data_IF_652590023224
#
_entry.id   IF_652590023224
#
_cell.length_a   1.000
_cell.length_b   1.000
_cell.length_c   1.000
_cell.angle_alpha   90.00
_cell.angle_beta   90.00
_cell.angle_gamma   90.00
#
_symmetry.space_group_name_H-M   'P 1'
#
loop_
_entity.id
_entity.type
_entity.pdbx_description
1 polymer ?
#
# COMPACT_ATOMS: atom_id res chain seq x y z
N UNK A 1 -33.60 1.64 -4.50
CA UNK A 1 -33.61 0.54 -4.92
C UNK A 1 -33.13 -0.32 -3.65
N UNK A 2 -32.69 0.14 -2.33
CA UNK A 2 -32.29 -0.77 -1.13
C UNK A 2 -34.49 -1.53 -0.96
N UNK A 3 -35.40 -0.48 -0.84
CA UNK A 3 -36.75 -0.67 -0.49
C UNK A 3 -37.64 -1.57 -1.35
N UNK A 4 -37.20 -1.62 -2.51
CA UNK A 4 -37.43 -3.17 -3.25
C UNK A 4 -36.42 -4.20 -2.90
N UNK A 5 -35.39 -4.28 -2.36
CA UNK A 5 -35.16 -5.74 -1.96
C UNK A 5 -35.34 -6.16 -0.38
N UNK A 6 -36.01 -5.30 0.67
CA UNK A 6 -36.76 -5.40 1.77
C UNK A 6 -37.58 -6.30 1.03
N UNK A 7 -39.11 -5.55 0.50
CA UNK A 7 -39.81 -6.11 -0.17
C UNK A 7 -39.94 -7.56 -0.73
N UNK A 8 -38.72 -7.81 -1.52
CA UNK A 8 -38.67 -8.64 -2.44
C UNK A 8 -38.11 -9.65 -1.33
N UNK A 9 -37.39 -9.95 -0.65
CA UNK A 9 -36.68 -10.78 0.37
C UNK A 9 -37.41 -10.95 1.76
N UNK A 10 -37.79 -10.34 2.01
CA UNK A 10 -38.45 -10.41 3.45
C UNK A 10 -37.81 -10.05 4.68
N UNK A 11 -37.12 -9.50 4.71
CA UNK A 11 -35.98 -9.15 5.80
C UNK A 11 -36.51 -7.90 6.57
N UNK A 12 -36.86 -7.91 7.60
CA UNK A 12 -37.37 -6.36 8.04
C UNK A 12 -36.24 -5.98 8.36
N UNK A 13 -36.30 -4.68 7.53
CA UNK A 13 -34.64 -3.92 8.38
C UNK A 13 -35.02 -2.73 9.00
N UNK A 14 -34.36 -2.67 10.38
CA UNK A 14 -34.59 -1.43 11.41
C UNK A 14 -34.44 -0.10 10.73
N UNK A 15 -35.25 0.50 10.33
CA UNK A 15 -34.56 1.66 9.35
C UNK A 15 -34.17 3.24 10.28
N UNK A 16 -34.42 1.86 12.16
CA UNK A 16 -33.57 3.94 12.98
C UNK A 16 -32.05 3.39 12.76
N UNK A 17 -31.53 1.72 12.28
CA UNK A 17 -30.24 1.88 12.32
C UNK A 17 -29.64 2.02 10.93
N UNK A 18 -30.35 2.51 10.04
CA UNK A 18 -30.14 2.43 8.51
C UNK A 18 -29.63 3.86 8.43
N UNK A 19 -28.06 3.66 8.33
CA UNK A 19 -26.89 4.67 7.69
C UNK A 19 -27.18 5.18 6.23
N UNK A 20 -28.14 6.11 5.65
CA UNK A 20 -28.16 6.71 4.52
C UNK A 20 -27.49 7.52 3.60
N UNK A 21 -26.55 6.95 2.75
CA UNK A 21 -25.80 7.75 2.00
C UNK A 21 -24.53 9.18 3.09
N UNK A 22 -24.21 8.33 4.20
CA UNK A 22 -23.66 8.56 5.31
C UNK A 22 -21.97 8.60 5.08
N UNK A 23 -20.78 9.20 4.52
CA UNK A 23 -19.41 8.88 4.49
C UNK A 23 -18.69 8.71 5.73
N UNK A 24 -19.69 8.62 7.08
CA UNK A 24 -19.08 8.37 8.14
C UNK A 24 -20.07 6.69 8.26
N UNK A 25 -19.39 5.50 8.95
CA UNK A 25 -20.44 4.56 8.67
C UNK A 25 -19.75 3.66 9.95
N UNK A 26 -20.57 3.24 11.08
CA UNK A 26 -20.10 2.10 11.56
C UNK A 26 -20.42 0.58 11.44
N UNK A 27 -19.77 -0.19 11.36
CA UNK A 27 -19.75 -1.08 11.04
C UNK A 27 -19.05 -2.20 12.26
N UNK A 28 -19.75 -3.00 12.37
CA UNK A 28 -19.00 -4.27 13.56
C UNK A 28 -18.55 -4.20 14.88
N UNK A 29 -19.09 -2.72 14.55
CA UNK A 29 -18.17 -1.53 15.94
C UNK A 29 -16.90 -0.86 15.37
N UNK A 30 -16.06 -0.96 14.33
CA UNK A 30 -15.48 0.18 14.12
C UNK A 30 -15.84 1.12 12.93
N UNK A 31 -15.27 2.13 12.98
CA UNK A 31 -15.71 3.63 12.23
C UNK A 31 -14.91 3.46 10.50
N UNK A 32 -15.67 3.70 9.65
CA UNK A 32 -15.73 3.43 8.39
C UNK A 32 -15.80 5.22 7.73
N UNK A 33 -14.42 5.67 7.34
CA UNK A 33 -14.09 6.73 7.09
C UNK A 33 -14.16 6.69 5.40
N UNK A 34 -14.86 7.40 4.93
CA UNK A 34 -15.14 7.16 3.04
C UNK A 34 -14.70 8.38 2.60
N UNK A 35 -14.70 9.54 3.25
CA UNK A 35 -14.43 10.95 3.01
C UNK A 35 -12.88 11.49 2.66
N UNK A 36 -11.78 10.20 2.37
CA UNK A 36 -10.93 11.02 1.50
C UNK A 36 -10.87 11.77 0.35
N UNK A 37 -11.18 12.36 -0.05
CA UNK A 37 -10.96 12.68 -1.60
C UNK A 37 -10.21 12.13 -2.60
N UNK A 38 -9.02 12.54 -2.10
CA UNK A 38 -7.57 11.91 -2.45
C UNK A 38 -6.79 10.56 -1.59
N UNK A 39 -7.33 9.55 -1.09
CA UNK A 39 -6.91 8.55 -0.59
C UNK A 39 -7.68 7.28 0.44
N UNK A 40 -7.03 6.32 0.33
CA UNK A 40 -7.96 5.34 0.62
C UNK A 40 -8.49 5.68 1.64
N UNK A 41 -10.19 4.80 1.32
CA UNK A 41 -10.97 4.73 2.76
C UNK A 41 -10.36 4.41 3.56
N UNK A 42 -11.06 4.55 5.22
CA UNK A 42 -10.12 4.33 6.30
C UNK A 42 -11.18 3.58 7.25
N UNK A 43 -10.21 2.20 7.68
CA UNK A 43 -11.26 1.46 8.84
C UNK A 43 -10.41 2.09 10.22
N UNK A 44 -11.20 2.53 10.92
CA UNK A 44 -10.42 2.90 12.56
C UNK A 44 -11.49 2.38 13.55
N UNK A 45 -10.59 2.50 14.71
CA UNK A 45 -10.96 2.12 16.19
C UNK A 45 -11.89 3.28 16.59
N UNK A 46 -13.01 3.53 17.19
CA UNK A 46 -14.04 4.28 17.09
C UNK A 46 -12.94 4.77 18.58
N UNK A 47 -13.07 6.24 18.98
CA UNK A 47 -12.38 7.03 20.14
C UNK A 47 -13.36 6.35 21.94
N UNK A 48 -14.86 6.07 21.80
CA UNK A 48 -15.28 5.34 22.52
C UNK A 48 -15.00 3.71 22.61
N UNK A 49 -14.81 3.21 21.82
CA UNK A 49 -14.41 1.34 21.92
C UNK A 49 -12.52 2.03 22.55
N UNK A 50 -12.26 2.90 22.20
CA UNK A 50 -10.60 2.98 23.09
C UNK A 50 -10.55 3.10 24.24
N UNK A 51 -11.28 4.36 25.04
CA UNK A 51 -11.62 4.14 26.37
C UNK A 51 -11.88 3.23 27.00
N UNK A 52 -12.76 2.08 26.72
CA UNK A 52 -13.20 1.34 26.91
C UNK A 52 -12.25 -0.19 27.16
N UNK A 53 -10.70 0.03 26.85
CA UNK A 53 -9.85 -0.57 27.00
C UNK A 53 -9.23 -0.63 28.49
N UNK A 54 -9.37 0.43 28.84
CA UNK A 54 -8.80 0.51 30.53
C UNK A 54 -7.13 0.29 30.51
N UNK A 55 -6.47 0.33 29.33
CA UNK A 55 -4.78 -0.69 29.49
C UNK A 55 -4.40 0.31 30.72
N UNK A 56 -4.33 1.41 31.09
CA UNK A 56 -3.81 2.55 32.21
C UNK A 56 -4.15 2.01 33.41
N UNK A 57 -5.43 1.18 33.83
CA UNK A 57 -5.48 0.71 34.80
C UNK A 57 -4.42 -1.06 35.34
N UNK A 58 -4.12 -1.25 34.32
CA UNK A 58 -3.15 -2.69 34.31
C UNK A 58 -2.00 -2.28 34.09
N UNK A 59 -1.67 -1.30 33.49
CA UNK A 59 0.06 -0.89 33.53
C UNK A 59 0.46 -0.17 35.35
N UNK A 60 -0.59 0.63 35.83
CA UNK A 60 -0.78 1.08 37.66
C UNK A 60 -0.94 -0.08 38.24
N UNK A 61 -0.73 -1.59 37.98
CA UNK A 61 -1.25 -2.85 38.95
C UNK A 61 -0.21 -3.83 38.52
N UNK A 62 0.49 -4.19 39.42
CA UNK A 62 1.76 -5.14 39.64
C UNK A 62 0.97 -6.67 39.15
N UNK A 63 -0.27 -7.05 39.68
CA UNK A 63 -1.07 -8.04 39.83
C UNK A 63 -2.44 -7.78 39.66
N UNK A 64 -2.99 -8.52 38.88
CA UNK A 64 -4.48 -8.35 38.09
C UNK A 64 -4.82 -9.46 38.46
N UNK A 65 -6.60 -9.39 38.01
CA UNK A 65 -7.28 -10.32 37.79
C UNK A 65 -7.15 -11.70 36.37
N UNK A 66 -6.26 -12.63 36.55
CA UNK A 66 -6.56 -13.48 35.20
C UNK A 66 -8.33 -13.34 34.50
N UNK A 67 -9.43 -13.24 35.20
CA UNK A 67 -10.32 -12.88 34.29
C UNK A 67 -10.51 -11.66 33.55
N UNK A 68 -10.08 -10.48 34.45
CA UNK A 68 -10.09 -8.95 33.50
C UNK A 68 -9.10 -9.19 32.85
N UNK A 69 -7.84 -9.48 32.46
CA UNK A 69 -6.54 -9.76 31.52
C UNK A 69 -7.26 -10.79 30.43
N UNK A 70 -7.76 -11.43 30.91
CA UNK A 70 -8.52 -12.49 29.17
C UNK A 70 -9.45 -11.72 28.67
N UNK A 71 -10.32 -10.41 29.20
CA UNK A 71 -11.33 -9.98 28.45
C UNK A 71 -10.48 -8.67 27.90
N UNK A 72 -9.35 -8.12 28.26
CA UNK A 72 -8.63 -7.14 27.61
C UNK A 72 -8.17 -7.23 26.20
N UNK A 73 -7.40 -9.03 26.60
CA UNK A 73 -6.81 -10.17 25.52
C UNK A 73 -7.94 -10.21 24.33
N UNK A 74 -8.76 -10.66 24.69
CA UNK A 74 -10.36 -10.51 23.85
C UNK A 74 -10.70 -9.01 23.12
N UNK A 75 -10.44 -8.17 23.93
CA UNK A 75 -10.85 -7.12 23.01
C UNK A 75 -9.66 -6.77 22.43
N UNK A 76 -8.35 -6.74 22.38
CA UNK A 76 -6.68 -6.21 21.65
C UNK A 76 -7.15 -7.16 20.54
N UNK A 77 -7.36 -8.55 20.73
CA UNK A 77 -7.00 -9.28 19.37
C UNK A 77 -8.11 -8.85 18.90
N UNK A 78 -9.67 -8.65 19.05
CA UNK A 78 -10.18 -8.46 17.87
C UNK A 78 -9.57 -7.29 17.12
N UNK A 79 -8.99 -5.82 17.84
CA UNK A 79 -8.50 -4.66 17.49
C UNK A 79 -7.16 -5.54 16.49
N UNK A 80 -6.68 -6.36 16.52
CA UNK A 80 -5.02 -6.91 15.92
C UNK A 80 -5.96 -7.57 14.74
N UNK A 81 -7.01 -7.38 14.53
CA UNK A 81 -7.30 -8.24 13.42
C UNK A 81 -7.43 -7.14 12.11
N UNK A 82 -7.76 -5.85 12.54
CA UNK A 82 -7.56 -4.36 12.14
C UNK A 82 -6.20 -4.18 12.02
N UNK A 83 -5.85 -3.76 13.27
CA UNK A 83 -3.98 -3.79 13.03
C UNK A 83 -2.82 -4.57 13.70
N UNK A 84 -2.71 -4.89 12.44
CA UNK A 84 -1.91 -6.27 11.92
C UNK A 84 -0.54 -6.58 12.81
N UNK A 85 -0.17 -5.45 13.14
CA UNK A 85 1.18 -4.85 14.06
C UNK A 85 0.86 -5.55 15.30
N UNK A 86 0.01 -5.20 16.00
CA UNK A 86 -0.92 -5.68 17.09
C UNK A 86 -0.45 -6.98 17.58
N UNK A 87 -0.18 -7.86 16.46
CA UNK A 87 -0.26 -9.33 16.88
C UNK A 87 0.59 -9.91 17.28
N UNK A 88 2.05 -9.94 17.30
CA UNK A 88 3.11 -9.96 17.57
C UNK A 88 3.33 -9.80 19.20
N UNK A 89 3.00 -8.40 19.58
CA UNK A 89 2.68 -7.91 21.09
C UNK A 89 2.02 -8.45 21.68
N UNK A 90 1.05 -9.28 21.18
CA UNK A 90 -0.36 -10.04 22.30
C UNK A 90 0.07 -11.40 22.32
N UNK A 91 1.70 -11.67 22.15
CA UNK A 91 1.92 -13.26 21.73
C UNK A 91 2.46 -13.29 23.98
N UNK A 92 3.01 -12.13 24.24
CA UNK A 92 3.53 -11.95 25.50
C UNK A 92 2.26 -12.07 26.72
N UNK A 93 1.04 -11.75 26.20
CA UNK A 93 -0.40 -11.64 27.12
C UNK A 93 -1.25 -13.33 27.06
N UNK A 94 -0.87 -14.20 25.82
CA UNK A 94 -1.24 -15.54 25.28
C UNK A 94 -0.76 -16.27 26.24
N UNK A 95 0.73 -15.59 26.30
CA UNK A 95 1.53 -16.88 27.49
C UNK A 95 1.64 -16.47 28.92
N UNK A 96 1.39 -15.24 29.12
CA UNK A 96 0.80 -15.47 30.68
C UNK A 96 -0.56 -15.91 30.70
N UNK A 97 -1.47 -15.74 30.07
CA UNK A 97 -2.97 -16.21 30.31
C UNK A 97 -3.11 -17.43 30.13
N UNK A 98 -2.35 -18.57 29.26
CA UNK A 98 -1.92 -19.76 29.10
C UNK A 98 -1.52 -19.90 30.70
N UNK A 99 -0.46 -19.96 30.78
CA UNK A 99 0.01 -20.54 32.31
C UNK A 99 -0.50 -19.70 33.15
N UNK A 100 -1.59 -19.28 33.21
CA UNK A 100 -2.62 -19.37 34.30
C UNK A 100 -3.84 -20.12 34.31
N UNK A 101 -4.07 -20.75 33.00
CA UNK A 101 -4.71 -21.74 33.16
C UNK A 101 -4.47 -22.84 33.35
N UNK A 102 -3.02 -23.11 32.86
CA UNK A 102 -2.71 -24.45 33.08
C UNK A 102 -1.34 -24.44 33.92
N UNK A 103 -1.07 -24.29 35.20
CA UNK A 103 0.15 -23.98 36.07
C UNK A 103 0.74 -24.92 36.27
N UNK A 104 1.44 -25.70 36.13
CA UNK A 104 2.59 -26.21 36.18
C UNK A 104 1.96 -27.62 37.42
N UNK A 105 1.78 -26.60 38.58
CA UNK A 105 0.72 -27.82 39.61
C UNK A 105 -0.14 -27.08 39.88
N UNK A 106 -1.56 -27.39 39.97
CA UNK A 106 -3.06 -27.46 40.38
C UNK A 106 -4.05 -26.73 39.76
N UNK A 107 -4.69 -26.08 40.40
CA UNK A 107 -5.94 -24.96 39.95
C UNK A 107 -5.63 -23.82 38.94
N UNK A 108 -6.41 -23.57 37.68
CA UNK A 108 -6.21 -22.02 37.24
C UNK A 108 -6.08 -21.19 38.37
N UNK A 109 -5.25 -20.16 37.92
CA UNK A 109 -4.75 -18.86 38.82
C UNK A 109 -5.50 -17.68 38.73
N UNK A 110 -6.30 -17.50 39.68
CA UNK A 110 -7.54 -16.16 39.88
C UNK A 110 -6.49 -14.63 39.58
N UNK A 111 -5.12 -14.62 40.02
CA UNK A 111 -4.58 -13.36 40.04
C UNK A 111 -2.91 -13.65 39.13
N UNK A 112 -2.49 -13.00 38.36
CA UNK A 112 -1.37 -13.25 37.52
C UNK A 112 -0.73 -11.79 37.83
N UNK A 113 0.74 -11.90 38.12
CA UNK A 113 1.70 -10.73 38.43
C UNK A 113 1.96 -10.57 36.46
N UNK A 114 2.08 -9.25 36.34
CA UNK A 114 2.43 -8.52 35.10
C UNK A 114 4.35 -9.09 35.19
N UNK A 115 4.63 -9.40 33.59
CA UNK A 115 5.85 -9.86 34.00
C UNK A 115 6.42 -8.44 33.17
N UNK A 116 7.93 -8.13 33.20
CA UNK A 116 7.99 -6.60 32.34
C UNK A 116 7.64 -6.77 30.64
N UNK A 117 7.51 -7.78 30.17
CA UNK A 117 7.39 -8.25 28.69
C UNK A 117 5.96 -7.84 28.25
N UNK A 118 5.14 -8.36 29.07
CA UNK A 118 3.53 -7.58 29.07
C UNK A 118 3.43 -6.39 29.04
N UNK A 119 3.92 -5.70 30.66
CA UNK A 119 3.91 -4.07 30.35
C UNK A 119 4.43 -3.65 29.29
N UNK A 120 5.64 -3.74 28.44
CA UNK A 120 6.30 -3.55 27.69
C UNK A 120 4.85 -3.75 26.38
N UNK A 121 4.51 -4.22 26.02
CA UNK A 121 3.77 -4.65 25.26
C UNK A 121 2.48 -3.92 25.32
N UNK A 122 1.42 -4.04 27.32
CA UNK A 122 1.02 -2.80 26.68
C UNK A 122 1.02 -1.58 27.07
N UNK A 123 1.68 -1.07 27.40
CA UNK A 123 2.26 -0.08 27.24
C UNK A 123 2.23 1.03 25.65
N UNK A 124 3.39 0.00 25.11
CA UNK A 124 3.31 -0.26 23.13
C UNK A 124 1.94 0.11 22.57
N UNK A 125 0.61 -0.97 23.04
CA UNK A 125 -0.28 -0.81 22.65
C UNK A 125 -1.22 0.69 23.27
N UNK A 126 -1.08 0.92 24.16
CA UNK A 126 -1.94 2.41 24.60
C UNK A 126 -1.54 3.57 24.30
N UNK A 127 0.22 3.71 24.22
CA UNK A 127 0.54 4.95 23.31
C UNK A 127 -0.17 5.18 22.13
N UNK A 128 0.15 3.86 21.24
CA UNK A 128 -0.52 3.66 19.79
C UNK A 128 -2.02 4.23 20.11
N UNK A 129 -2.41 3.53 20.98
CA UNK A 129 -4.40 3.99 21.10
C UNK A 129 -4.64 5.63 21.03
N UNK A 130 -3.59 6.35 21.74
CA UNK A 130 -3.68 7.43 21.97
C UNK A 130 -3.89 8.53 20.66
N UNK A 131 -3.86 8.02 19.46
CA UNK A 131 -3.50 8.70 18.17
C UNK A 131 -4.32 8.07 17.59
N UNK A 132 -4.97 8.11 16.39
CA UNK A 132 -5.69 7.61 15.20
C UNK A 132 -5.64 6.73 15.04
N UNK A 133 -6.07 5.42 15.74
CA UNK A 133 -6.20 4.28 15.39
C UNK A 133 -6.67 3.66 13.69
N UNK A 134 -6.16 4.04 12.56
CA UNK A 134 -7.03 3.92 11.40
C UNK A 134 -6.03 2.99 10.59
N UNK A 135 -6.66 1.90 9.95
CA UNK A 135 -6.11 0.91 8.87
C UNK A 135 -6.87 1.82 7.00
N UNK A 136 -5.98 1.88 6.35
CA UNK A 136 -6.36 1.07 4.96
C UNK A 136 -7.62 0.35 4.54
N UNK A 137 -8.40 0.55 4.10
CA UNK A 137 -9.87 -0.64 4.30
C UNK A 137 -9.25 -1.55 2.51
N UNK A 138 -8.47 -2.50 2.84
CA UNK A 138 -7.93 -3.09 2.09
C UNK A 138 -9.64 -4.29 1.11
N UNK A 139 -9.57 -3.83 -0.07
CA UNK A 139 -10.51 -4.69 -0.16
C UNK A 139 -11.71 -4.32 -1.71
N UNK A 140 -11.34 -2.46 -1.44
CA UNK A 140 -11.73 -1.57 -2.51
C UNK A 140 -10.42 -0.83 -3.70
N UNK A 141 -9.34 -1.87 -3.25
CA UNK A 141 -7.81 -1.58 -4.46
C UNK A 141 -7.74 -1.41 -5.31
N UNK A 142 -7.74 -0.33 -5.66
CA UNK A 142 -6.69 -0.57 -7.11
C UNK A 142 -5.19 -0.74 -6.34
N UNK A 143 -4.83 -1.96 -6.79
CA UNK A 143 -3.44 -2.37 -6.72
C UNK A 143 -2.45 -1.31 -7.49
N UNK A 144 -1.81 -0.22 -6.44
CA UNK A 144 -1.13 1.01 -6.89
C UNK A 144 0.20 0.65 -6.94
N UNK A 145 0.68 0.44 -8.09
CA UNK A 145 2.21 -0.04 -8.11
C UNK A 145 2.93 1.42 -8.20
N UNK A 146 4.48 1.65 -8.20
CA UNK A 146 5.21 2.69 -7.71
C UNK A 146 6.16 2.39 -8.93
N UNK A 147 6.34 3.12 -10.11
CA UNK A 147 7.41 3.00 -10.59
C UNK A 147 8.19 4.09 -11.00
N UNK A 148 9.91 3.87 -10.65
CA UNK A 148 11.09 5.39 -10.55
C UNK A 148 11.38 4.83 -11.88
N UNK A 149 11.83 5.78 -12.92
CA UNK A 149 12.37 5.63 -14.13
C UNK A 149 13.45 6.99 -14.70
N UNK A 150 14.42 6.48 -15.46
CA UNK A 150 15.41 7.10 -14.89
C UNK A 150 16.67 6.52 -16.57
N UNK A 151 17.20 8.02 -17.16
CA UNK A 151 17.74 7.58 -18.47
C UNK A 151 18.77 8.78 -18.65
N UNK A 152 19.78 8.14 -18.91
CA UNK A 152 21.18 8.89 -19.59
C UNK A 152 21.53 9.10 -20.73
N UNK A 153 22.70 9.56 -21.13
CA UNK A 153 23.74 9.34 -22.47
C UNK A 153 24.06 7.71 -22.05
N UNK A 154 24.40 6.96 -21.51
CA UNK A 154 24.98 5.62 -21.69
C UNK A 154 23.88 4.67 -21.14
N UNK A 155 22.61 4.60 -20.71
CA UNK A 155 21.47 3.58 -20.48
C UNK A 155 21.02 4.26 -19.77
N UNK A 156 19.26 3.52 -19.57
CA UNK A 156 18.21 3.96 -18.95
C UNK A 156 17.45 2.80 -18.28
N UNK A 157 16.73 2.73 -17.50
CA UNK A 157 16.23 1.70 -16.58
C UNK A 157 15.37 2.59 -14.87
N UNK A 158 15.40 1.46 -14.16
CA UNK A 158 14.37 2.19 -13.05
C UNK A 158 14.36 0.83 -11.92
N UNK A 159 13.28 1.52 -11.21
CA UNK A 159 12.95 -0.13 -10.30
C UNK A 159 10.84 0.40 -10.49
N UNK A 160 10.11 -1.23 -9.87
CA UNK A 160 9.22 -0.36 -9.46
C UNK A 160 8.62 -1.59 -8.34
N UNK A 161 7.83 -1.52 -7.79
CA UNK A 161 7.04 -1.71 -6.82
C UNK A 161 6.19 -2.10 -5.85
N UNK A 162 5.29 -2.90 -5.39
CA UNK A 162 3.52 -2.81 -4.95
C UNK A 162 3.88 -2.26 -3.23
N UNK A 163 5.20 -1.46 -2.98
CA UNK A 163 5.09 -1.31 -1.68
C UNK A 163 5.77 -2.31 -0.59
N UNK A 164 6.22 -3.33 -1.16
CA UNK A 164 6.56 -4.10 -0.51
C UNK A 164 7.88 -5.20 -0.81
N UNK A 165 7.68 -5.10 -2.13
CA UNK A 165 8.61 -6.20 -2.98
C UNK A 165 9.55 -5.11 -3.91
N UNK A 166 10.70 -5.05 -4.56
CA UNK A 166 11.24 -4.08 -5.24
C UNK A 166 12.07 -4.90 -6.23
N UNK A 167 11.95 -4.55 -7.62
CA UNK A 167 12.69 -5.17 -8.63
C UNK A 167 12.95 -4.18 -10.03
N UNK A 168 14.42 -4.45 -9.75
CA UNK A 168 15.21 -3.56 -10.75
C UNK A 168 15.19 -3.74 -12.32
N UNK A 169 15.53 -3.16 -13.01
CA UNK A 169 15.88 -3.05 -14.39
C UNK A 169 16.80 -2.56 -14.92
N UNK A 170 17.38 -2.47 -16.07
CA UNK A 170 18.82 -1.75 -16.57
C UNK A 170 18.99 -1.96 -17.61
N UNK A 171 18.73 -1.24 -19.06
CA UNK A 171 19.20 -1.50 -20.20
C UNK A 171 20.73 -0.52 -20.29
N UNK A 172 21.51 -0.88 -20.97
CA UNK A 172 22.46 -0.06 -20.85
C UNK A 172 23.69 -0.69 -22.09
N UNK A 173 23.91 0.25 -23.14
CA UNK A 173 24.90 0.35 -24.18
C UNK A 173 26.47 -0.86 -24.03
N UNK A 174 26.85 -1.34 -22.73
CA UNK A 174 27.95 -1.85 -22.47
C UNK A 174 26.76 -3.54 -22.80
N UNK A 175 25.88 -3.57 -21.41
CA UNK A 175 25.85 -5.16 -21.01
C UNK A 175 24.49 -5.52 -22.06
N UNK A 176 24.10 -4.84 -23.27
CA UNK A 176 23.33 -5.51 -24.12
C UNK A 176 22.77 -4.59 -25.30
N UNK A 177 23.97 -4.10 -25.79
CA UNK A 177 24.29 -3.30 -27.25
C UNK A 177 23.57 -3.67 -28.06
N UNK A 178 23.00 -4.83 -28.42
CA UNK A 178 22.21 -5.12 -29.18
C UNK A 178 20.62 -4.78 -29.04
N UNK A 179 20.33 -4.60 -28.30
CA UNK A 179 18.83 -4.30 -28.11
C UNK A 179 18.92 -2.32 -27.65
N UNK A 180 20.15 -2.13 -26.96
CA UNK A 180 20.48 -0.82 -27.36
C UNK A 180 20.25 0.14 -28.51
N UNK A 181 20.89 -0.60 -29.86
CA UNK A 181 20.81 -0.37 -30.83
C UNK A 181 19.35 -0.40 -31.42
N UNK A 182 18.88 -1.37 -31.26
CA UNK A 182 17.22 -1.99 -31.88
C UNK A 182 16.50 -0.44 -31.22
N UNK A 183 16.54 -0.25 -30.02
CA UNK A 183 15.61 1.10 -29.15
C UNK A 183 16.07 2.38 -29.72
N UNK A 184 17.19 2.70 -29.95
CA UNK A 184 17.97 3.87 -30.60
C UNK A 184 17.22 3.65 -32.68
N UNK A 185 17.68 2.79 -33.17
CA UNK A 185 17.37 2.93 -34.87
C UNK A 185 15.65 3.03 -34.89
N UNK A 186 14.65 2.27 -33.60
CA UNK A 186 13.37 2.79 -33.34
C UNK A 186 13.08 4.19 -33.05
N UNK A 187 13.84 5.07 -33.01
CA UNK A 187 13.76 6.50 -32.59
C UNK A 187 14.41 7.51 -34.05
N UNK A 188 15.77 7.12 -34.29
CA UNK A 188 16.20 8.14 -34.71
C UNK A 188 16.17 7.93 -36.71
N UNK A 189 15.19 6.56 -36.84
CA UNK A 189 15.16 6.63 -38.16
C UNK A 189 16.56 6.05 -39.35
N UNK A 190 17.51 6.13 -38.68
CA UNK A 190 19.03 6.15 -39.09
C UNK A 190 19.90 5.13 -38.02
N UNK A 191 20.75 4.44 -38.45
CA UNK A 191 21.98 3.84 -37.67
C UNK A 191 22.36 4.77 -36.67
N UNK A 192 22.05 4.07 -35.35
CA UNK A 192 22.20 4.33 -33.93
C UNK A 192 23.77 5.49 -33.93
N UNK A 193 23.68 6.93 -33.65
CA UNK A 193 24.68 8.16 -33.65
C UNK A 193 26.24 7.55 -32.92
N UNK A 194 26.99 7.04 -33.88
CA UNK A 194 27.85 6.32 -32.58
C UNK A 194 28.60 6.91 -31.43
N UNK A 195 28.26 7.22 -30.51
CA UNK A 195 28.75 7.77 -29.12
C UNK A 195 28.97 9.22 -29.36
N UNK A 196 28.41 9.84 -30.19
CA UNK A 196 28.04 11.34 -29.69
C UNK A 196 27.25 11.64 -29.42
N UNK A 197 27.36 12.97 -28.46
CA UNK A 197 26.16 12.98 -27.12
C UNK A 197 24.88 12.93 -27.48
N UNK A 198 23.68 12.35 -26.83
CA UNK A 198 22.21 12.33 -27.10
C UNK A 198 22.24 13.82 -26.88
N UNK A 199 21.21 14.45 -27.41
CA UNK A 199 20.82 15.63 -26.83
C UNK A 199 19.28 15.29 -26.16
N UNK A 200 19.10 16.85 -25.50
CA UNK A 200 17.75 16.16 -24.78
C UNK A 200 16.40 15.67 -25.32
N UNK A 201 16.07 16.00 -26.53
CA UNK A 201 15.00 14.87 -26.87
C UNK A 201 15.28 13.41 -27.03
N UNK A 202 16.20 12.93 -27.15
CA UNK A 202 16.92 11.39 -27.09
C UNK A 202 16.93 10.89 -26.00
N UNK A 203 17.00 11.76 -24.86
CA UNK A 203 17.04 11.49 -23.63
C UNK A 203 15.77 11.44 -22.84
N UNK A 204 14.47 12.03 -23.24
CA UNK A 204 12.91 12.50 -23.43
C UNK A 204 12.90 10.53 -23.68
N UNK A 205 13.41 10.30 -25.20
CA UNK A 205 12.59 9.19 -25.50
C UNK A 205 12.92 8.08 -24.54
N UNK A 206 14.12 8.19 -24.29
CA UNK A 206 15.26 6.86 -23.63
C UNK A 206 14.25 6.63 -22.16
N UNK A 207 14.25 7.88 -21.45
CA UNK A 207 13.49 8.01 -20.05
C UNK A 207 11.32 7.61 -20.64
N UNK A 208 11.36 7.44 -21.41
CA UNK A 208 9.96 6.75 -22.16
C UNK A 208 10.08 5.74 -21.92
N UNK A 209 10.72 5.11 -22.50
CA UNK A 209 11.32 3.61 -22.71
C UNK A 209 11.68 3.09 -21.16
N UNK A 210 11.63 3.90 -20.66
CA UNK A 210 12.17 3.19 -19.41
C UNK A 210 11.28 2.50 -18.77
N UNK A 211 10.26 3.88 -18.44
CA UNK A 211 8.98 3.82 -18.14
C UNK A 211 7.84 2.66 -18.74
N UNK A 212 8.13 2.64 -20.17
CA UNK A 212 7.43 1.32 -20.80
C UNK A 212 7.59 0.28 -20.45
N UNK A 213 9.31 0.41 -20.24
CA UNK A 213 9.70 -1.52 -19.90
C UNK A 213 9.52 -1.93 -18.45
N UNK A 214 9.47 -0.75 -17.66
CA UNK A 214 8.60 -0.80 -16.16
C UNK A 214 7.39 -1.21 -15.89
N UNK A 215 6.69 -1.10 -17.07
CA UNK A 215 5.18 -1.10 -17.11
C UNK A 215 5.05 -2.87 -17.78
N UNK A 216 5.82 -2.73 -18.91
CA UNK A 216 5.61 -4.33 -19.15
C UNK A 216 6.27 -5.67 -18.03
N UNK A 217 7.50 -4.75 -17.19
CA UNK A 217 7.93 -5.88 -15.67
C UNK A 217 7.20 -6.17 -14.93
N UNK A 218 5.99 -4.90 -14.68
CA UNK A 218 4.88 -5.03 -13.98
C UNK A 218 3.77 -6.08 -14.09
N UNK A 219 3.24 -5.80 -15.56
CA UNK A 219 2.36 -7.01 -16.18
C UNK A 219 2.52 -8.01 -16.45
N UNK A 220 4.20 -8.53 -16.17
CA UNK A 220 4.99 -10.26 -16.23
C UNK A 220 4.70 -10.44 -14.78
N UNK A 221 5.00 -9.33 -13.36
CA UNK A 221 5.03 -10.07 -12.26
C UNK A 221 3.57 -9.97 -12.36
N UNK A 222 2.13 -9.71 -12.49
CA UNK A 222 1.48 -9.45 -12.66
C UNK A 222 0.09 -10.65 -13.14
N UNK A 223 0.90 -10.92 -13.93
CA UNK A 223 0.23 -12.14 -15.20
C UNK A 223 -0.04 -13.19 -14.39
N UNK A 224 -0.40 -13.40 -13.30
CA UNK A 224 -0.94 -14.19 -12.76
C UNK A 224 -2.39 -13.97 -12.08
N UNK A 225 -2.58 -12.42 -12.11
CA UNK A 225 -4.08 -11.99 -11.31
C UNK A 225 -4.58 -11.07 -12.34
N UNK A 226 -4.39 -10.23 -13.23
CA UNK A 226 -4.89 -9.85 -14.13
C UNK A 226 -5.88 -9.35 -14.72
N UNK A 227 -7.18 -10.43 -14.52
CA UNK A 227 -8.16 -10.86 -15.30
C UNK A 227 -9.51 -9.69 -14.27
N UNK A 228 -9.13 -9.25 -13.26
CA UNK A 228 -10.26 -8.70 -12.30
C UNK A 228 -9.60 -7.57 -11.53
N UNK A 229 -8.57 -7.39 -11.47
CA UNK A 229 -7.94 -6.28 -10.15
C UNK A 229 -8.03 -4.67 -10.91
N UNK A 230 -8.04 -3.84 -10.78
CA UNK A 230 -8.20 -2.49 -11.11
C UNK A 230 -6.68 -2.62 -10.49
N UNK A 231 -5.77 -1.71 -11.46
CA UNK A 231 -4.38 -1.53 -11.11
C UNK A 231 -4.47 -0.29 -11.41
N UNK A 232 -3.59 0.38 -10.76
CA UNK A 232 -2.94 1.93 -11.38
C UNK A 232 -1.58 2.02 -11.19
N UNK A 233 -0.80 2.46 -11.54
CA UNK A 233 0.64 2.76 -11.83
C UNK A 233 0.71 4.02 -11.42
N UNK A 234 1.66 4.60 -10.22
CA UNK A 234 2.32 6.04 -10.74
C UNK A 234 3.11 5.78 -10.82
N UNK A 235 3.54 6.46 -11.67
CA UNK A 235 5.48 6.82 -12.22
C UNK A 235 6.14 8.13 -12.29
N UNK A 236 6.96 8.03 -11.55
CA UNK A 236 7.89 9.31 -11.50
C UNK A 236 8.86 9.20 -12.40
N UNK A 237 9.58 10.33 -12.78
CA UNK A 237 10.28 10.71 -13.85
C UNK A 237 10.88 12.30 -14.13
N UNK A 238 12.40 12.20 -14.06
CA UNK A 238 12.84 13.68 -14.00
C UNK A 238 12.83 14.24 -15.06
N UNK A 239 12.21 13.96 -16.71
CA UNK A 239 12.52 14.46 -17.87
C UNK A 239 10.94 15.02 -17.70
N UNK A 240 10.57 16.14 -17.45
CA UNK A 240 9.00 16.87 -18.00
C UNK A 240 8.35 16.79 -18.95
N UNK A 241 8.82 16.22 -19.99
CA UNK A 241 8.71 16.20 -21.32
C UNK A 241 7.59 14.70 -21.04
N UNK A 242 8.51 13.47 -20.94
CA UNK A 242 8.11 12.13 -20.81
C UNK A 242 6.84 12.15 -19.65
N UNK A 243 7.41 12.86 -18.54
CA UNK A 243 5.82 13.26 -17.69
C UNK A 243 4.69 13.13 -18.43
N UNK A 244 4.81 14.86 -19.12
CA UNK A 244 3.27 15.05 -20.28
C UNK A 244 3.02 13.79 -21.16
N UNK A 245 4.41 13.09 -21.89
CA UNK A 245 3.70 12.38 -22.81
C UNK A 245 2.98 11.10 -22.17
N UNK A 246 3.40 10.61 -21.14
CA UNK A 246 2.97 9.39 -19.99
C UNK A 246 1.35 9.93 -19.39
N UNK A 247 1.39 11.65 -19.12
CA UNK A 247 -0.12 12.16 -18.44
C UNK A 247 -1.24 11.94 -19.54
N UNK A 248 -0.72 12.36 -20.56
CA UNK A 248 -1.65 12.94 -21.86
C UNK A 248 -1.77 11.41 -22.95
N UNK A 249 -0.81 10.71 -23.08
CA UNK A 249 -1.05 9.13 -23.66
C UNK A 249 -0.82 9.47 -24.93
N UNK A 250 -0.63 11.02 -25.55
CA UNK A 250 -0.76 11.77 -26.70
C UNK A 250 0.07 12.71 -27.51
N UNK A 251 1.24 12.06 -27.08
CA UNK A 251 2.40 13.12 -27.38
C UNK A 251 2.30 13.39 -28.88
N UNK A 252 2.57 14.68 -29.48
CA UNK A 252 2.42 15.05 -30.16
C UNK A 252 3.93 15.05 -31.29
N UNK A 253 4.84 14.58 -31.03
CA UNK A 253 5.96 14.41 -31.65
C UNK A 253 5.69 12.91 -31.71
N UNK A 254 5.63 12.62 -33.04
CA UNK A 254 5.79 10.58 -33.24
C UNK A 254 6.17 9.93 -32.41
N UNK A 255 7.52 9.97 -32.25
CA UNK A 255 8.52 9.47 -31.54
C UNK A 255 8.45 9.11 -30.45
N UNK A 256 7.76 9.78 -29.25
CA UNK A 256 7.41 9.80 -28.43
C UNK A 256 5.72 8.91 -28.66
N UNK A 257 5.09 8.58 -30.06
CA UNK A 257 4.16 7.63 -29.83
C UNK A 257 4.72 6.21 -29.50
N UNK A 258 5.70 5.58 -30.06
CA UNK A 258 6.66 4.41 -30.69
C UNK A 258 6.05 3.90 -29.10
N UNK A 259 6.69 4.29 -28.36
CA UNK A 259 7.21 2.97 -26.96
C UNK A 259 5.91 2.64 -26.14
N UNK A 260 4.75 3.90 -25.97
CA UNK A 260 3.51 4.07 -25.62
C UNK A 260 2.14 3.04 -26.53
N UNK A 261 3.05 2.72 -27.68
CA UNK A 261 2.49 2.15 -28.65
C UNK A 261 2.01 0.39 -27.95
N UNK A 262 3.12 0.44 -27.59
CA UNK A 262 3.76 -1.02 -27.00
C UNK A 262 2.97 -1.31 -25.61
N UNK A 263 2.18 -0.46 -24.96
CA UNK A 263 1.59 -0.59 -23.82
C UNK A 263 0.37 -0.23 -23.81
N UNK A 264 -0.71 0.03 -24.67
CA UNK A 264 -1.41 0.90 -25.42
C UNK A 264 -2.62 0.27 -24.25
N UNK A 265 -2.65 0.14 -23.68
CA UNK A 265 -4.06 -0.64 -22.20
C UNK A 265 -3.88 0.14 -20.97
N UNK A 266 -2.80 0.91 -20.87
CA UNK A 266 -2.39 1.18 -19.50
C UNK A 266 -2.83 2.75 -19.67
N UNK A 267 -3.28 3.25 -20.75
CA UNK A 267 -3.13 4.88 -20.77
C UNK A 267 -4.83 5.38 -19.18
N UNK A 268 -5.20 4.14 -19.27
CA UNK A 268 -6.23 4.64 -18.10
C UNK A 268 -6.20 4.24 -16.91
N UNK A 269 -4.99 3.87 -16.48
CA UNK A 269 -4.28 3.24 -15.31
C UNK A 269 -3.01 3.99 -14.73
N UNK A 270 -2.17 4.83 -15.72
CA UNK A 270 -1.20 5.16 -15.38
C UNK A 270 -1.38 6.56 -15.03
N UNK A 271 -0.86 7.12 -13.89
CA UNK A 271 -0.34 8.95 -13.99
C UNK A 271 1.21 8.94 -13.24
N UNK A 272 1.16 10.17 -14.58
CA UNK A 272 2.66 10.40 -13.95
C UNK A 272 3.59 11.63 -13.20
N UNK A 273 4.17 11.87 -12.36
CA UNK A 273 4.52 12.69 -11.76
C UNK A 273 6.27 13.25 -12.16
N UNK A 274 6.28 14.21 -11.87
CA UNK A 274 7.86 15.06 -12.24
C UNK A 274 8.53 14.43 -11.05
N UNK A 275 9.51 14.53 -11.15
CA UNK A 275 10.47 14.02 -9.14
C UNK A 275 11.97 15.18 -9.83
N UNK A 276 12.64 15.74 -9.16
CA UNK A 276 13.80 16.10 -9.33
C UNK A 276 15.03 14.91 -9.29
N UNK A 277 16.01 14.19 -9.98
CA UNK A 277 16.90 13.52 -10.28
C UNK A 277 17.23 13.10 -9.15
N UNK A 278 17.35 14.32 -7.58
CA UNK A 278 18.26 14.04 -6.16
C UNK A 278 17.24 13.50 -5.47
N UNK A 279 15.77 13.08 -6.16
CA UNK A 279 14.76 12.15 -5.17
C UNK A 279 14.53 10.94 -5.75
N UNK A 280 15.48 10.70 -6.98
CA UNK A 280 14.81 9.31 -7.53
C UNK A 280 15.95 8.24 -6.47
N UNK A 281 16.53 8.51 -5.43
CA UNK A 281 17.03 7.26 -4.93
C UNK A 281 16.17 6.97 -4.08
N UNK A 282 15.55 5.48 -4.27
CA UNK A 282 14.60 4.45 -3.16
C UNK A 282 15.18 4.88 -1.56
N UNK A 283 16.12 5.76 -1.29
CA UNK A 283 16.56 5.76 -0.21
C UNK A 283 15.92 6.85 0.64
N UNK A 284 14.85 7.74 -0.14
CA UNK A 284 14.15 8.83 0.24
C UNK A 284 12.32 9.05 0.33
N UNK A 285 11.89 7.76 -0.58
CA UNK A 285 10.22 7.92 -0.54
C UNK A 285 9.51 7.50 0.51
N UNK A 286 10.34 7.17 1.57
CA UNK A 286 9.49 7.03 3.20
C UNK A 286 9.47 8.29 4.08
#
# INVERSE_FOLDING_TARGET
>A
MLLLLVIAIGFEVEFKKVFYLSRDIRTLGFGLDLKHDFGPARISIPVEKREKYRISGFLESDIVETRDLKKLLGKLSWCAQLIRHWRPKLGALYALTAAADRPKRGKPLRHVRLSASVRESLQSIWEALAEPCSVPLFGLKEEVWYLVSDACTYGFGGFFTDGTDYYWYNINSCDEPLLWEEILKAHLDAEAPAYAGLEEPEICYLELCAAVLGLIGIEKTLSVRLKDSHISVSIFCDNTAAVSALASWSPKSQALRTPLSWVPHWSSRVRSQHVPGRFNSPCRLH
#
